data_IF_193446822673
#
_entry.id   IF_193446822673
#
_cell.length_a   1.000
_cell.length_b   1.000
_cell.length_c   1.000
_cell.angle_alpha   90.00
_cell.angle_beta   90.00
_cell.angle_gamma   90.00
#
_symmetry.space_group_name_H-M   'P 1'
#
loop_
_entity.id
_entity.type
_entity.pdbx_description
1 polymer ?
#
# COMPACT_ATOMS: atom_id res chain seq x y z
N UNK A 1 5.62 -0.37 -11.49
CA UNK A 1 6.93 -1.39 -11.10
C UNK A 1 7.17 -1.67 -9.56
N UNK A 2 7.35 -0.23 -9.10
CA UNK A 2 8.39 -0.51 -7.69
C UNK A 2 7.18 -0.43 -6.63
N UNK A 3 5.92 -0.04 -6.76
CA UNK A 3 4.64 -0.76 -5.60
C UNK A 3 4.44 -2.52 -6.01
N UNK A 4 4.49 -3.31 -6.89
CA UNK A 4 4.82 -5.15 -6.87
C UNK A 4 5.74 -4.93 -5.91
N UNK A 5 6.99 -4.27 -6.26
CA UNK A 5 7.97 -4.72 -5.74
C UNK A 5 7.86 -4.76 -3.87
N UNK A 6 7.56 -3.12 -3.57
CA UNK A 6 7.30 -2.82 -2.33
C UNK A 6 6.17 -3.98 -1.62
N UNK A 7 5.24 -4.83 -1.92
CA UNK A 7 3.68 -5.70 -1.80
C UNK A 7 4.64 -6.66 -2.23
N UNK A 8 5.54 -7.28 -2.57
CA UNK A 8 6.52 -8.47 -3.09
C UNK A 8 7.16 -8.46 -1.30
N UNK A 9 8.07 -7.78 -0.75
CA UNK A 9 8.90 -7.53 0.03
C UNK A 9 7.58 -7.54 1.57
N UNK A 10 6.71 -6.77 1.24
CA UNK A 10 5.38 -7.08 2.16
C UNK A 10 5.09 -8.49 2.45
N UNK A 11 4.54 -9.01 1.34
CA UNK A 11 4.22 -10.92 1.01
C UNK A 11 5.19 -11.14 1.97
N UNK A 12 6.66 -11.18 1.52
CA UNK A 12 7.94 -11.90 1.72
C UNK A 12 7.92 -11.71 3.20
N UNK A 13 7.86 -10.54 3.80
CA UNK A 13 8.31 -9.83 4.85
C UNK A 13 6.89 -10.87 5.91
N UNK A 14 5.50 -11.06 5.54
CA UNK A 14 4.87 -11.09 6.37
C UNK A 14 4.46 -13.02 6.45
N UNK A 15 5.07 -13.68 5.05
CA UNK A 15 5.02 -15.29 5.10
C UNK A 15 6.30 -15.56 6.24
N UNK A 16 7.36 -15.16 6.40
CA UNK A 16 8.76 -15.14 6.94
C UNK A 16 8.67 -15.23 8.05
N UNK A 17 8.31 -13.81 8.55
CA UNK A 17 8.07 -13.52 10.41
C UNK A 17 6.85 -13.30 10.89
N UNK A 18 5.69 -13.76 10.11
CA UNK A 18 4.44 -14.38 10.60
C UNK A 18 4.28 -13.30 11.81
N UNK A 19 4.20 -12.26 11.80
CA UNK A 19 4.41 -10.62 13.21
C UNK A 19 3.21 -11.24 13.72
N UNK A 20 2.13 -10.93 15.00
CA UNK A 20 1.53 -10.64 15.63
C UNK A 20 1.39 -10.10 16.61
N UNK A 21 -0.09 -9.43 16.83
CA UNK A 21 0.26 -8.35 17.58
C UNK A 21 -1.10 -8.67 18.54
N UNK A 22 -0.71 -8.49 19.72
CA UNK A 22 -1.67 -8.72 20.94
C UNK A 22 -1.97 -7.18 21.78
N UNK A 23 -3.11 -6.88 22.33
CA UNK A 23 -3.48 -6.04 22.89
C UNK A 23 -4.10 -6.19 24.02
N UNK A 24 -3.43 -5.65 25.14
CA UNK A 24 -3.35 -5.87 26.80
C UNK A 24 -2.92 -5.03 27.89
N UNK A 25 -3.87 -4.95 28.61
CA UNK A 25 -3.61 -3.39 29.33
C UNK A 25 -2.85 -2.27 29.08
N UNK A 26 -3.11 -1.93 28.23
CA UNK A 26 -2.58 -0.40 27.89
C UNK A 26 -1.53 -1.04 26.85
N UNK A 27 -1.10 -1.70 26.62
CA UNK A 27 0.27 -2.07 25.90
C UNK A 27 -0.27 -2.96 24.72
N UNK A 28 0.79 -3.03 23.49
CA UNK A 28 0.30 -3.21 22.52
C UNK A 28 1.88 -4.46 22.71
N UNK A 29 1.66 -5.69 22.40
CA UNK A 29 2.28 -6.78 22.19
C UNK A 29 2.64 -7.69 20.68
N UNK A 30 4.33 -7.05 20.05
CA UNK A 30 4.42 -7.51 18.83
C UNK A 30 5.60 -8.39 19.06
N UNK A 31 4.85 -9.20 18.42
CA UNK A 31 5.86 -10.62 18.38
C UNK A 31 5.88 -11.40 17.08
N UNK A 32 6.48 -12.45 17.10
CA UNK A 32 6.77 -13.25 15.75
C UNK A 32 6.62 -14.80 16.54
N UNK A 33 4.94 -15.58 15.46
CA UNK A 33 4.85 -16.46 15.55
C UNK A 33 5.47 -17.69 14.06
N UNK A 34 6.43 -17.31 13.95
CA UNK A 34 7.49 -17.57 12.97
C UNK A 34 8.85 -18.77 13.65
N UNK A 35 9.46 -19.10 12.66
CA UNK A 35 10.73 -19.81 13.20
C UNK A 35 11.55 -18.69 14.35
N UNK A 36 11.14 -17.62 14.55
CA UNK A 36 11.61 -16.37 15.39
C UNK A 36 10.77 -16.93 17.17
N UNK A 37 9.99 -17.37 17.23
CA UNK A 37 9.20 -17.45 18.18
C UNK A 37 10.09 -17.98 19.39
N UNK A 38 11.21 -18.50 19.61
CA UNK A 38 11.77 -18.40 21.20
C UNK A 38 13.27 -17.77 20.61
N UNK A 39 13.25 -16.54 19.79
CA UNK A 39 14.41 -16.09 19.22
C UNK A 39 15.02 -15.48 20.40
N UNK A 40 16.36 -14.31 20.46
CA UNK A 40 17.17 -13.78 21.58
C UNK A 40 16.08 -12.43 21.34
N UNK A 41 16.04 -11.55 22.39
CA UNK A 41 15.62 -10.41 22.27
C UNK A 41 15.85 -9.66 20.92
N UNK A 42 17.08 -9.14 21.10
CA UNK A 42 17.77 -8.70 19.36
C UNK A 42 17.34 -9.15 18.29
N UNK A 43 16.84 -10.11 17.66
CA UNK A 43 16.64 -11.00 17.14
C UNK A 43 14.90 -10.75 16.91
N UNK A 44 13.89 -10.76 17.86
CA UNK A 44 12.86 -9.98 17.55
C UNK A 44 12.71 -9.15 17.64
N UNK A 45 13.59 -7.90 18.03
CA UNK A 45 13.06 -6.46 17.67
C UNK A 45 13.65 -6.06 16.46
N UNK A 46 14.57 -6.86 15.75
CA UNK A 46 14.95 -6.70 14.38
C UNK A 46 14.04 -7.41 13.31
N UNK A 47 13.87 -8.51 13.37
CA UNK A 47 12.44 -9.05 13.25
C UNK A 47 10.97 -7.89 12.81
N UNK A 48 10.63 -7.54 14.18
CA UNK A 48 9.64 -6.45 13.94
C UNK A 48 10.14 -5.45 13.19
N UNK A 49 11.38 -4.60 13.42
CA UNK A 49 11.55 -3.64 12.71
C UNK A 49 11.71 -3.78 11.17
N UNK A 50 12.13 -5.14 10.48
CA UNK A 50 11.66 -5.52 8.81
C UNK A 50 10.57 -5.49 8.41
N UNK A 51 9.57 -6.52 9.75
CA UNK A 51 8.13 -6.17 9.71
C UNK A 51 7.37 -4.97 9.01
N UNK A 52 7.83 -4.34 9.95
CA UNK A 52 7.36 -2.83 10.43
C UNK A 52 8.08 -2.06 8.74
N UNK A 53 9.00 -1.98 9.01
CA UNK A 53 9.76 -1.51 7.91
C UNK A 53 8.76 -1.79 6.14
N UNK A 54 8.53 -3.04 6.21
CA UNK A 54 7.79 -3.25 5.16
C UNK A 54 6.20 -2.99 5.09
N UNK A 55 5.74 -2.82 5.94
CA UNK A 55 4.18 -2.30 6.31
C UNK A 55 4.26 -0.82 5.75
N UNK A 56 5.35 -0.22 6.07
CA UNK A 56 5.63 1.05 5.92
C UNK A 56 6.05 1.59 4.59
N UNK A 57 6.24 0.36 4.33
CA UNK A 57 7.00 0.90 2.66
C UNK A 57 5.74 1.22 2.25
N UNK A 58 4.57 -0.08 2.04
CA UNK A 58 3.08 0.16 1.38
C UNK A 58 2.27 1.83 1.95
N UNK A 59 2.66 2.52 2.58
CA UNK A 59 2.70 3.65 2.63
C UNK A 59 2.86 4.83 2.05
N UNK A 60 4.58 4.93 2.34
CA UNK A 60 5.14 5.88 2.27
C UNK A 60 5.60 5.99 0.58
N UNK A 61 5.80 4.86 0.06
CA UNK A 61 5.08 4.36 -1.59
C UNK A 61 3.68 4.75 -2.48
N UNK A 62 2.94 5.44 -2.08
CA UNK A 62 1.55 6.26 -2.28
C UNK A 62 2.35 7.15 -2.48
N UNK A 63 2.27 8.17 -2.01
CA UNK A 63 2.33 10.01 -1.83
C UNK A 63 3.81 9.79 -3.35
N UNK A 64 4.28 8.92 -3.24
CA UNK A 64 5.69 9.12 -4.23
C UNK A 64 5.14 9.31 -5.64
N UNK A 65 4.14 7.80 -5.77
CA UNK A 65 3.64 7.78 -6.74
C UNK A 65 2.79 8.30 -7.46
N UNK A 66 1.44 8.88 -6.51
CA UNK A 66 0.74 10.18 -6.45
C UNK A 66 1.08 11.68 -7.43
N UNK A 67 2.42 11.84 -6.81
CA UNK A 67 3.43 13.13 -6.87
C UNK A 67 3.98 12.77 -8.20
N UNK A 68 4.95 11.29 -8.29
CA UNK A 68 5.25 11.36 -9.63
C UNK A 68 4.17 11.37 -11.08
N UNK A 69 3.38 10.60 -11.01
CA UNK A 69 1.86 10.89 -11.99
C UNK A 69 1.45 12.28 -12.30
N UNK A 70 1.09 13.09 -11.01
CA UNK A 70 1.39 14.62 -11.50
C UNK A 70 2.44 15.20 -12.03
N UNK A 71 3.58 14.99 -11.70
CA UNK A 71 4.69 15.66 -12.00
C UNK A 71 4.86 15.32 -14.22
N UNK A 72 4.28 13.81 -14.06
CA UNK A 72 3.94 13.79 -15.34
C UNK A 72 3.05 14.61 -16.57
N UNK A 73 2.24 14.59 -15.78
CA UNK A 73 0.97 15.72 -16.29
C UNK A 73 1.12 17.12 -16.34
N UNK A 74 2.24 17.15 -15.68
CA UNK A 74 2.83 19.09 -15.71
C UNK A 74 3.67 19.31 -16.41
N UNK A 75 3.79 20.37 -16.67
CA UNK A 75 4.89 21.28 -17.89
C UNK A 75 6.59 20.76 -17.23
N UNK A 76 6.64 19.94 -15.99
CA UNK A 76 8.15 20.22 -15.65
C UNK A 76 8.25 18.22 -15.79
N UNK A 77 8.33 17.85 -16.40
CA UNK A 77 8.20 16.33 -15.57
C UNK A 77 9.35 15.60 -15.00
N UNK A 78 9.46 14.73 -14.21
CA UNK A 78 10.16 13.98 -13.26
C UNK A 78 11.14 13.55 -14.32
N UNK A 79 12.36 13.38 -14.07
CA UNK A 79 13.62 12.34 -14.70
C UNK A 79 13.07 10.94 -13.72
N UNK A 80 13.03 9.47 -14.61
CA UNK A 80 13.33 8.25 -13.95
C UNK A 80 14.23 8.58 -12.41
N UNK A 81 15.37 8.97 -12.90
CA UNK A 81 16.66 9.25 -11.57
C UNK A 81 15.84 10.06 -10.59
N UNK A 82 15.49 11.19 -10.62
CA UNK A 82 14.68 12.15 -9.58
C UNK A 82 13.78 10.84 -8.65
N UNK A 83 13.14 10.33 -9.63
CA UNK A 83 11.54 9.58 -9.10
C UNK A 83 12.85 8.69 -8.09
N UNK A 84 13.46 7.75 -8.87
CA UNK A 84 13.94 6.95 -7.75
C UNK A 84 14.80 7.10 -6.73
N UNK A 85 15.47 8.18 -7.30
CA UNK A 85 16.12 8.79 -5.61
C UNK A 85 14.85 9.24 -4.29
N UNK A 86 14.06 9.70 -4.86
CA UNK A 86 12.46 10.39 -3.55
C UNK A 86 11.91 9.00 -3.16
N UNK A 87 12.38 7.70 -4.16
CA UNK A 87 11.55 6.51 -3.78
C UNK A 87 12.71 6.32 -2.16
N UNK A 88 13.73 6.17 -2.92
CA UNK A 88 14.80 5.62 -1.61
C UNK A 88 14.73 6.52 -0.86
N UNK A 89 14.45 8.01 -0.25
CA UNK A 89 14.91 8.64 0.40
C UNK A 89 13.54 8.03 1.30
N UNK A 90 12.36 8.14 0.69
CA UNK A 90 11.28 7.46 1.27
C UNK A 90 11.05 5.99 2.38
N UNK A 91 12.25 5.25 1.23
CA UNK A 91 12.12 4.10 2.08
C UNK A 91 13.25 4.13 3.14
N UNK A 92 14.07 4.72 3.08
CA UNK A 92 15.52 5.07 4.13
C UNK A 92 14.50 6.13 5.72
N UNK A 93 13.60 6.89 4.93
CA UNK A 93 13.10 7.39 6.00
C UNK A 93 12.19 6.48 7.05
N UNK A 94 11.26 5.85 6.24
CA UNK A 94 10.77 4.72 6.66
C UNK A 94 11.43 3.76 7.74
N UNK A 95 12.67 2.61 7.17
CA UNK A 95 13.74 2.03 7.75
C UNK A 95 13.98 2.81 9.01
N UNK A 96 14.75 4.25 8.95
CA UNK A 96 14.99 4.57 10.14
C UNK A 96 13.83 4.95 11.24
N UNK A 97 12.36 5.03 10.95
CA UNK A 97 11.75 5.45 11.08
C UNK A 97 11.28 3.86 12.39
N UNK A 98 11.03 2.54 11.69
CA UNK A 98 10.69 1.61 12.16
C UNK A 98 11.99 0.82 12.41
N UNK A 99 13.27 1.03 12.63
CA UNK A 99 14.28 0.77 13.43
C UNK A 99 14.56 1.26 14.56
N UNK A 100 13.66 2.77 14.92
CA UNK A 100 13.38 3.28 16.37
C UNK A 100 12.89 2.61 17.23
N UNK A 101 12.23 1.57 17.15
CA UNK A 101 11.35 0.78 17.98
C UNK A 101 13.07 -0.08 18.85
N UNK A 102 14.30 0.09 18.48
CA UNK A 102 14.67 -0.28 19.45
C UNK A 102 15.19 0.90 20.86
N UNK A 103 14.79 2.25 20.59
CA UNK A 103 14.65 3.10 21.64
C UNK A 103 13.10 3.09 22.27
N UNK A 104 12.52 2.59 21.32
CA UNK A 104 11.05 3.85 21.65
C UNK A 104 9.78 2.12 22.27
N UNK A 105 10.35 0.87 22.01
CA UNK A 105 9.77 -0.17 22.84
C UNK A 105 10.31 -0.62 23.96
N UNK A 106 9.77 -1.60 25.21
CA UNK A 106 10.18 -2.25 25.99
C UNK A 106 10.73 -3.89 25.76
N UNK A 107 11.81 -4.03 26.56
CA UNK A 107 11.85 -5.69 26.18
C UNK A 107 11.32 -6.42 26.94
N UNK A 108 11.11 -7.69 26.73
CA UNK A 108 10.46 -8.93 27.64
C UNK A 108 11.02 -8.35 28.80
N UNK A 109 9.98 -8.42 30.06
CA UNK A 109 10.38 -8.38 31.30
C UNK A 109 8.94 -9.20 31.90
N UNK A 110 9.74 -9.93 33.42
CA UNK A 110 8.64 -10.86 34.28
C UNK A 110 7.01 -10.25 34.44
N UNK A 111 6.67 -8.56 34.81
CA UNK A 111 5.93 -8.23 34.76
C UNK A 111 4.82 -7.99 33.80
N UNK A 112 5.36 -8.05 32.16
CA UNK A 112 4.96 -7.67 30.96
C UNK A 112 4.53 -9.49 30.50
N UNK A 113 5.27 -10.55 31.00
CA UNK A 113 5.32 -12.13 30.99
C UNK A 113 3.84 -12.23 31.61
N UNK A 114 3.28 -11.71 33.05
CA UNK A 114 2.21 -11.86 33.82
C UNK A 114 1.44 -11.77 33.03
N UNK A 115 1.43 -9.80 32.27
CA UNK A 115 0.24 -9.71 31.64
C UNK A 115 0.05 -10.43 30.03
N UNK A 116 1.07 -11.17 29.61
CA UNK A 116 0.94 -12.02 28.14
C UNK A 116 0.25 -13.41 28.53
N UNK A 117 0.76 -13.52 29.39
CA UNK A 117 0.50 -15.19 30.26
C UNK A 117 -1.38 -14.93 30.59
N UNK A 118 -1.99 -13.96 30.66
CA UNK A 118 -3.02 -14.21 31.27
C UNK A 118 -4.01 -14.42 29.87
N UNK A 119 -3.51 -14.72 28.97
CA UNK A 119 -4.52 -15.14 28.08
C UNK A 119 -4.00 -16.51 27.69
N UNK A 120 -4.92 -17.01 27.52
CA UNK A 120 -4.99 -18.74 28.07
C UNK A 120 -4.11 -19.62 26.89
N UNK A 121 -3.93 -18.74 25.76
CA UNK A 121 -3.06 -19.41 24.64
C UNK A 121 -1.70 -19.06 24.78
N UNK A 122 -1.36 -18.17 25.63
CA UNK A 122 -0.14 -17.87 25.84
C UNK A 122 1.02 -18.39 27.18
N UNK A 123 0.70 -19.86 27.22
CA UNK A 123 1.27 -20.32 28.67
C UNK A 123 2.85 -20.62 28.44
N UNK A 124 3.45 -20.77 27.17
CA UNK A 124 4.84 -20.34 26.81
C UNK A 124 4.97 -18.73 26.08
N UNK A 125 5.05 -17.83 26.54
CA UNK A 125 5.05 -16.53 25.70
C UNK A 125 6.12 -16.77 24.70
N UNK A 126 6.06 -15.72 22.98
CA UNK A 126 6.82 -15.98 22.27
C UNK A 126 7.70 -15.06 22.72
N UNK A 127 8.91 -14.79 22.37
CA UNK A 127 9.93 -13.35 22.45
C UNK A 127 9.25 -12.53 21.61
N UNK A 128 8.79 -11.33 22.39
CA UNK A 128 7.77 -9.96 22.07
C UNK A 128 8.69 -8.74 22.27
N UNK A 129 8.51 -7.82 21.69
CA UNK A 129 8.79 -6.04 22.42
C UNK A 129 7.08 -6.10 22.63
N UNK A 130 7.21 -5.01 23.63
CA UNK A 130 6.05 -3.96 23.82
C UNK A 130 6.21 -2.62 23.72
N UNK A 131 4.91 -1.60 23.27
CA UNK A 131 4.74 -0.62 23.06
C UNK A 131 3.57 -0.28 24.21
N UNK A 132 3.90 0.38 25.79
CA UNK A 132 2.83 0.72 26.41
C UNK A 132 3.10 2.36 26.53
N UNK A 133 1.33 3.01 26.28
CA UNK A 133 1.14 3.84 26.27
C UNK A 133 1.52 4.81 27.75
N UNK A 134 1.78 4.02 28.04
CA UNK A 134 2.13 4.96 29.42
C UNK A 134 3.18 5.39 29.23
N UNK A 135 4.37 4.95 28.61
CA UNK A 135 5.92 5.08 28.28
C UNK A 135 5.60 5.97 27.18
N UNK A 136 6.59 7.30 27.56
CA UNK A 136 6.44 8.44 26.84
C UNK A 136 7.39 8.43 25.53
N UNK A 137 8.65 7.67 25.41
CA UNK A 137 8.82 7.02 24.57
C UNK A 137 7.89 6.19 23.58
N UNK A 138 7.63 5.15 24.25
CA UNK A 138 6.49 4.52 23.43
C UNK A 138 5.22 5.05 22.78
N UNK A 139 4.41 6.37 23.30
CA UNK A 139 3.63 7.19 22.92
C UNK A 139 3.98 8.24 21.77
N UNK A 140 5.09 9.04 21.76
CA UNK A 140 5.86 9.40 21.16
C UNK A 140 6.07 8.46 19.48
N UNK A 141 6.65 7.46 19.72
CA UNK A 141 6.59 6.36 18.63
C UNK A 141 5.32 6.19 17.73
N UNK A 142 4.30 5.87 18.41
CA UNK A 142 2.79 5.93 18.13
C UNK A 142 2.23 7.00 17.17
N UNK A 143 2.56 8.26 18.04
CA UNK A 143 1.99 9.43 17.67
C UNK A 143 2.69 9.98 16.28
N UNK A 144 4.06 9.64 16.52
CA UNK A 144 4.81 9.92 15.03
C UNK A 144 4.50 9.07 14.10
N UNK A 145 3.99 7.48 14.19
CA UNK A 145 3.61 6.69 13.52
C UNK A 145 2.01 7.22 12.39
N UNK A 146 1.69 7.37 13.37
CA UNK A 146 -0.16 7.90 13.03
C UNK A 146 -0.25 9.25 12.05
N UNK A 147 0.61 10.21 12.42
CA UNK A 147 0.91 11.41 11.64
C UNK A 147 1.52 11.06 10.54
N UNK A 148 2.77 10.17 10.39
CA UNK A 148 2.80 9.71 9.15
C UNK A 148 2.04 9.19 8.50
N UNK A 149 1.28 8.17 8.55
CA UNK A 149 0.06 7.76 7.74
C UNK A 149 -0.73 8.80 7.34
N UNK A 150 -1.09 9.28 8.19
CA UNK A 150 -2.50 10.72 7.75
C UNK A 150 -1.69 11.62 6.84
N UNK A 151 -0.32 12.04 7.27
CA UNK A 151 0.00 12.77 6.31
C UNK A 151 0.32 12.28 4.88
N UNK A 152 0.69 11.02 4.80
CA UNK A 152 0.69 10.05 3.48
C UNK A 152 -0.76 10.49 2.65
N UNK A 153 -1.42 10.11 3.56
CA UNK A 153 -2.81 10.25 3.00
C UNK A 153 -3.37 11.21 2.54
N UNK A 154 -3.03 12.03 3.27
CA UNK A 154 -3.61 13.79 3.18
C UNK A 154 -2.49 14.59 1.65
N UNK A 155 -1.32 13.85 1.73
CA UNK A 155 -0.08 14.17 0.24
C UNK A 155 -1.16 13.66 -0.96
N UNK A 156 -1.10 12.36 -0.39
CA UNK A 156 -2.44 11.47 -1.60
C UNK A 156 -3.73 12.17 -2.42
N UNK A 157 -4.82 12.64 -1.02
CA UNK A 157 -5.38 13.18 -1.66
C UNK A 157 -5.10 14.67 -1.94
N UNK A 158 -4.14 15.47 -2.02
CA UNK A 158 -3.57 16.71 -2.21
C UNK A 158 -3.71 16.49 -3.78
N UNK A 159 -2.59 15.46 -4.14
CA UNK A 159 -2.16 15.59 -5.30
C UNK A 159 -3.03 14.61 -6.86
N UNK A 160 -4.07 14.10 -6.10
CA UNK A 160 -5.36 12.89 -6.34
C UNK A 160 -6.06 14.26 -7.28
N UNK A 161 -6.20 15.17 -6.25
CA UNK A 161 -7.17 16.32 -6.81
C UNK A 161 -5.88 17.65 -7.84
N UNK A 162 -5.23 17.42 -8.04
CA UNK A 162 -3.84 18.14 -8.63
C UNK A 162 -3.90 17.11 -9.95
N UNK A 163 -3.76 15.78 -9.97
CA UNK A 163 -3.97 15.25 -11.76
C UNK A 163 -5.63 15.53 -11.69
N UNK A 164 -6.53 14.86 -11.33
CA UNK A 164 -7.79 15.24 -11.67
C UNK A 164 -7.92 16.84 -12.69
N UNK A 165 -7.42 18.10 -11.54
CA UNK A 165 -7.45 19.11 -12.46
C UNK A 165 -6.42 19.33 -13.35
N UNK A 166 -5.58 18.36 -13.61
CA UNK A 166 -4.83 18.45 -14.56
C UNK A 166 -5.24 18.05 -15.57
N UNK A 167 -5.48 16.39 -16.03
CA UNK A 167 -6.52 15.93 -16.75
C UNK A 167 -8.21 16.66 -17.14
N UNK A 168 -8.44 17.51 -16.52
CA UNK A 168 -10.09 18.43 -16.94
C UNK A 168 -9.54 19.35 -17.83
N UNK A 169 -8.00 20.19 -17.87
CA UNK A 169 -7.77 21.35 -18.43
C UNK A 169 -7.56 20.30 -19.51
N UNK A 170 -7.06 19.10 -19.96
CA UNK A 170 -6.39 18.60 -21.16
C UNK A 170 -7.61 18.32 -21.90
N UNK A 171 -9.04 17.80 -21.08
CA UNK A 171 -9.60 16.73 -21.64
C UNK A 171 -10.50 17.90 -22.35
N UNK A 172 -10.72 19.03 -23.08
CA UNK A 172 -11.13 19.56 -24.29
C UNK A 172 -10.09 19.54 -25.35
N UNK A 173 -9.19 18.93 -25.24
CA UNK A 173 -7.92 18.81 -26.47
C UNK A 173 -7.77 17.68 -26.61
N UNK A 174 -8.59 16.06 -26.21
CA UNK A 174 -8.50 14.81 -26.10
C UNK A 174 -9.65 14.51 -26.80
N UNK A 175 -9.52 12.92 -27.44
CA UNK A 175 -10.36 12.44 -28.46
C UNK A 175 -11.49 11.46 -27.31
N UNK A 176 -12.09 11.08 -28.25
CA UNK A 176 -13.01 10.34 -26.91
C UNK A 176 -12.90 9.03 -26.22
N UNK A 177 -11.74 7.92 -26.99
CA UNK A 177 -11.04 7.56 -26.89
C UNK A 177 -10.21 7.57 -25.64
N UNK A 178 -9.11 8.84 -25.62
CA UNK A 178 -7.94 9.46 -24.59
C UNK A 178 -9.47 9.78 -23.50
N UNK A 179 -10.26 10.25 -23.66
CA UNK A 179 -11.29 10.67 -22.36
C UNK A 179 -11.85 9.38 -21.85
N UNK A 180 -11.58 8.14 -22.55
CA UNK A 180 -12.53 6.60 -21.39
C UNK A 180 -11.46 6.34 -21.16
N UNK A 181 -9.96 6.44 -21.80
CA UNK A 181 -9.02 5.91 -20.98
C UNK A 181 -8.20 6.60 -19.87
N UNK A 182 -8.59 8.07 -20.11
CA UNK A 182 -8.53 9.26 -18.97
C UNK A 182 -9.20 8.51 -17.07
N UNK A 183 -10.59 8.18 -17.44
CA UNK A 183 -11.14 8.24 -16.73
C UNK A 183 -10.84 6.79 -15.99
N UNK A 184 -10.57 5.61 -16.82
CA UNK A 184 -10.17 4.65 -16.07
C UNK A 184 -9.23 4.63 -15.65
N UNK A 185 -7.93 5.43 -15.63
CA UNK A 185 -7.15 5.61 -15.15
C UNK A 185 -7.05 5.80 -13.43
N UNK A 186 -8.07 7.05 -13.79
CA UNK A 186 -8.48 7.75 -11.96
C UNK A 186 -9.40 6.82 -11.26
N UNK A 187 -10.35 5.91 -11.97
CA UNK A 187 -10.73 4.79 -11.01
C UNK A 187 -10.00 4.28 -10.62
N UNK A 188 -8.65 3.25 -11.57
CA UNK A 188 -7.95 2.18 -11.18
C UNK A 188 -7.24 3.11 -10.15
N UNK A 189 -6.91 4.35 -9.73
CA UNK A 189 -6.04 5.45 -8.84
C UNK A 189 -6.43 5.29 -7.56
N UNK A 190 -8.23 5.87 -7.62
CA UNK A 190 -9.32 5.25 -6.82
C UNK A 190 -9.25 4.41 -6.06
N UNK A 191 -9.01 2.84 -6.84
CA UNK A 191 -8.98 1.95 -5.69
C UNK A 191 -8.34 1.24 -5.35
N UNK A 192 -7.05 1.70 -6.09
CA UNK A 192 -5.54 1.37 -5.87
C UNK A 192 -5.47 2.40 -3.98
N UNK A 193 -6.47 3.29 -4.02
CA UNK A 193 -6.17 4.05 -2.66
C UNK A 193 -6.57 3.37 -1.26
N UNK A 194 -8.10 3.29 -1.67
CA UNK A 194 -9.04 2.97 -1.18
C UNK A 194 -8.87 1.52 -0.64
N UNK A 195 -8.08 0.74 -1.00
CA UNK A 195 -8.15 -0.72 -0.94
C UNK A 195 -6.70 -0.44 0.19
N UNK A 196 -5.79 -0.21 0.27
CA UNK A 196 -5.04 -0.32 1.32
C UNK A 196 -4.96 0.88 2.45
N UNK A 197 -6.15 1.59 2.53
CA UNK A 197 -6.69 2.44 3.34
C UNK A 197 -7.93 1.51 4.44
N UNK A 198 -8.27 0.49 3.69
CA UNK A 198 -9.48 -0.29 4.38
C UNK A 198 -8.60 -1.50 4.75
N UNK A 199 -7.51 -2.32 4.64
CA UNK A 199 -6.92 -3.04 4.85
C UNK A 199 -5.87 -3.26 5.77
N UNK A 200 -5.75 -2.38 5.82
CA UNK A 200 -3.64 -1.88 6.12
C UNK A 200 -4.33 -0.35 7.33
N UNK A 201 -5.07 0.91 6.98
CA UNK A 201 -5.06 1.73 6.99
C UNK A 201 -5.69 1.62 8.62
N UNK A 202 -7.34 1.22 8.43
CA UNK A 202 -7.88 1.43 9.96
C UNK A 202 -7.79 0.12 10.81
N UNK A 203 -6.96 -1.14 10.47
CA UNK A 203 -6.62 -1.96 11.31
C UNK A 203 -5.41 -1.54 11.98
N UNK A 204 -4.49 -0.49 11.48
CA UNK A 204 -3.33 -0.26 11.78
C UNK A 204 -3.93 0.95 13.24
N UNK A 205 -4.65 1.80 12.94
CA UNK A 205 -5.37 3.01 13.49
C UNK A 205 -6.09 2.20 14.49
N UNK A 206 -6.60 1.37 14.55
CA UNK A 206 -7.57 0.69 15.66
C UNK A 206 -6.41 0.00 16.51
N UNK A 207 -5.50 -0.44 15.97
CA UNK A 207 -3.79 -0.91 17.14
C UNK A 207 -3.74 -0.18 17.96
N UNK A 208 -3.04 0.57 17.07
CA UNK A 208 -2.28 1.97 17.71
C UNK A 208 -3.18 2.61 18.70
N UNK A 209 -4.43 3.19 18.44
CA UNK A 209 -5.33 3.59 19.34
C UNK A 209 -5.83 3.00 20.69
N UNK A 210 -6.17 1.64 20.46
CA UNK A 210 -7.06 0.46 21.75
C UNK A 210 -6.24 0.59 22.88
N UNK A 211 -4.45 0.54 22.53
CA UNK A 211 -3.89 1.00 24.10
C UNK A 211 -4.64 2.20 25.24
N UNK A 212 -4.55 2.99 23.82
CA UNK A 212 -5.06 4.82 24.86
C UNK A 212 -6.57 4.32 25.51
N UNK A 213 -7.74 3.22 25.09
CA UNK A 213 -8.65 3.33 25.89
C UNK A 213 -8.91 2.51 27.19
N UNK A 214 -7.65 1.64 27.71
CA UNK A 214 -7.36 0.52 29.36
C UNK A 214 -7.80 -0.39 28.68
N UNK A 215 -8.27 -0.93 27.25
CA UNK A 215 -9.12 -2.09 26.83
C UNK A 215 -8.39 -3.13 26.78
N UNK A 216 -7.72 -4.13 27.04
CA UNK A 216 -7.49 -5.69 27.09
C UNK A 216 -8.32 -6.12 25.88
N UNK A 217 -8.03 -6.38 24.92
CA UNK A 217 -9.20 -7.12 23.75
C UNK A 217 -8.37 -8.02 22.85
N UNK A 218 -8.47 -9.25 23.64
CA UNK A 218 -7.52 -10.34 23.59
C UNK A 218 -7.94 -10.71 21.43
N UNK A 219 -6.69 -11.60 21.15
CA UNK A 219 -7.61 -12.10 19.31
C UNK A 219 -7.92 -10.75 18.47
N UNK A 220 -7.84 -9.22 18.96
CA UNK A 220 -7.88 -8.21 17.94
C UNK A 220 -6.70 -7.86 17.59
N UNK A 221 -5.89 -7.86 18.35
CA UNK A 221 -4.37 -7.41 16.94
C UNK A 221 -4.22 -8.25 16.06
N UNK A 222 -4.46 -9.76 16.52
CA UNK A 222 -3.67 -10.84 15.53
C UNK A 222 -4.76 -11.27 14.12
N UNK A 223 -6.16 -10.90 14.57
CA UNK A 223 -7.33 -10.88 13.50
C UNK A 223 -7.12 -9.32 12.52
N UNK A 224 -6.75 -8.53 13.22
CA UNK A 224 -6.34 -7.04 12.46
C UNK A 224 -4.87 -7.32 11.89
N UNK A 225 -3.80 -8.01 12.02
CA UNK A 225 -2.71 -8.09 11.43
C UNK A 225 -2.78 -8.98 10.98
N UNK A 226 -3.53 -10.21 10.05
CA UNK A 226 -3.88 -10.76 9.36
C UNK A 226 -4.73 -10.55 8.37
N UNK A 227 -5.75 -9.26 8.77
CA UNK A 227 -6.29 -8.66 8.01
C UNK A 227 -5.46 -8.07 7.07
N UNK A 228 -4.36 -7.02 7.59
CA UNK A 228 -3.15 -6.30 6.59
C UNK A 228 -2.47 -7.33 6.24
N UNK A 229 -2.38 -8.65 6.64
CA UNK A 229 -1.27 -9.46 5.49
C UNK A 229 -2.09 -9.81 3.72
N UNK A 230 -3.46 -9.23 4.16
CA UNK A 230 -4.81 -9.41 2.71
C UNK A 230 -3.48 -8.24 1.33
N UNK A 231 -3.22 -7.26 1.60
CA UNK A 231 -2.70 -6.12 1.20
C UNK A 231 -2.37 -7.00 -0.42
N UNK A 232 -1.42 -7.32 -0.37
CA UNK A 232 -0.68 -7.95 -2.07
C UNK A 232 -1.88 -8.83 -2.60
N UNK A 233 -2.93 -9.64 -2.10
CA UNK A 233 -3.64 -10.33 -2.81
C UNK A 233 -5.00 -8.72 -2.85
N UNK A 234 -5.10 -8.10 -2.55
CA UNK A 234 -6.32 -7.03 -2.97
C UNK A 234 -5.38 -5.96 -3.75
N UNK A 235 -4.20 -5.90 -3.73
CA UNK A 235 -3.47 -4.77 -5.01
C UNK A 235 -3.42 -5.52 -6.25
N UNK A 236 -3.46 -7.13 -5.76
CA UNK A 236 -3.04 -7.93 -7.52
C UNK A 236 -4.61 -7.90 -8.01
N UNK A 237 -5.62 -8.16 -6.97
CA UNK A 237 -7.42 -8.28 -7.75
C UNK A 237 -7.68 -6.68 -8.12
N UNK A 238 -6.93 -5.85 -7.43
CA UNK A 238 -7.25 -4.52 -7.81
C UNK A 238 -6.51 -4.13 -9.53
N UNK A 239 -5.20 -4.32 -9.81
CA UNK A 239 -5.03 -4.60 -11.26
C UNK A 239 -5.25 -5.52 -11.76
N UNK A 240 -5.95 -6.52 -11.71
CA UNK A 240 -6.32 -7.41 -12.42
C UNK A 240 -7.99 -7.42 -12.95
N UNK A 241 -8.74 -6.98 -11.79
CA UNK A 241 -10.29 -6.54 -12.26
C UNK A 241 -10.08 -5.45 -13.09
N UNK A 242 -9.43 -4.36 -12.59
CA UNK A 242 -9.46 -2.59 -13.40
C UNK A 242 -8.40 -2.35 -14.67
N UNK A 243 -7.34 -3.12 -14.65
CA UNK A 243 -6.87 -3.20 -16.29
C UNK A 243 -7.39 -3.85 -17.58
N UNK A 244 -7.58 -3.21 -18.65
CA UNK A 244 -8.67 -4.03 -19.03
C UNK A 244 -7.91 -5.08 -19.85
N UNK A 245 -6.57 -4.23 -20.03
CA UNK A 245 -5.57 -5.54 -20.63
C UNK A 245 -5.46 -7.10 -20.05
N UNK A 246 -5.35 -6.67 -18.57
CA UNK A 246 -4.84 -8.05 -17.72
C UNK A 246 -6.58 -8.99 -17.48
N UNK A 247 -7.43 -7.94 -17.51
CA UNK A 247 -8.79 -8.48 -17.53
C UNK A 247 -8.98 -9.58 -18.76
N UNK A 248 -8.76 -9.17 -20.10
CA UNK A 248 -8.95 -9.61 -21.27
C UNK A 248 -7.91 -10.84 -21.13
N UNK A 249 -6.98 -11.04 -20.82
CA UNK A 249 -5.90 -11.57 -20.51
C UNK A 249 -6.06 -12.93 -19.85
N UNK A 250 -6.58 -12.81 -18.46
CA UNK A 250 -7.38 -13.61 -17.82
C UNK A 250 -8.57 -14.56 -18.35
N UNK A 251 -9.41 -13.63 -19.20
CA UNK A 251 -10.51 -13.92 -19.77
C UNK A 251 -9.84 -15.15 -20.85
N UNK A 252 -8.98 -14.65 -21.23
CA UNK A 252 -8.64 -15.98 -22.48
C UNK A 252 -7.89 -17.13 -21.59
N UNK A 253 -7.10 -16.56 -20.45
CA UNK A 253 -6.51 -18.18 -20.14
C UNK A 253 -7.37 -19.19 -19.16
N UNK A 254 -8.97 -17.97 -18.73
CA UNK A 254 -9.97 -18.89 -17.92
C UNK A 254 -10.69 -19.68 -19.25
N UNK A 255 -10.37 -19.51 -20.53
CA UNK A 255 -11.34 -20.18 -21.36
C UNK A 255 -12.59 -19.44 -22.19
N UNK A 256 -12.82 -18.19 -21.43
CA UNK A 256 -14.21 -16.92 -21.22
C UNK A 256 -14.29 -16.51 -22.66
N UNK A 257 -13.00 -16.95 -23.30
CA UNK A 257 -13.50 -15.81 -25.00
C UNK A 257 -14.25 -16.29 -25.26
N UNK A 258 -15.70 -16.11 -25.23
CA UNK A 258 -16.82 -16.27 -26.47
C UNK A 258 -16.44 -15.32 -27.05
N UNK A 259 -16.65 -15.42 -28.97
CA UNK A 259 -16.95 -15.14 -29.67
C UNK A 259 -17.17 -13.51 -29.79
N UNK A 260 -15.85 -12.69 -29.56
CA UNK A 260 -16.34 -11.08 -30.05
C UNK A 260 -15.22 -10.64 -31.12
N UNK A 261 -15.25 -11.19 -31.95
CA UNK A 261 -14.59 -11.35 -33.24
C UNK A 261 -15.29 -10.53 -34.35
N UNK A 262 -15.80 -9.29 -34.08
CA UNK A 262 -16.33 -8.03 -34.84
C UNK A 262 -16.04 -7.22 -34.70
N UNK A 263 -15.44 -6.18 -35.41
CA UNK A 263 -15.34 -4.73 -34.96
C UNK A 263 -14.05 -4.10 -34.10
N UNK A 264 -13.38 -4.32 -35.40
CA UNK A 264 -11.94 -3.28 -35.97
C UNK A 264 -11.03 -3.12 -36.99
N UNK A 265 -11.08 -3.83 -38.14
CA UNK A 265 -10.14 -3.70 -38.83
C UNK A 265 -10.58 -2.53 -40.01
N UNK A 266 -9.70 -1.28 -39.95
CA UNK A 266 -10.21 -0.40 -40.93
C UNK A 266 -11.15 -0.26 -42.06
N UNK A 267 -12.03 0.94 -41.54
CA UNK A 267 -11.98 2.12 -42.76
C UNK A 267 -10.60 2.13 -43.36
N UNK A 268 -10.74 1.56 -44.22
CA UNK A 268 -9.40 1.82 -45.53
C UNK A 268 -10.06 2.52 -46.37
N UNK A 269 -9.50 3.85 -47.25
CA UNK A 269 -10.02 4.21 -47.96
C UNK A 269 -10.88 4.54 -48.46
N UNK A 270 -11.89 5.78 -48.73
CA UNK A 270 -12.63 6.43 -49.74
C UNK A 270 -11.49 6.53 -50.98
N UNK A 271 -11.00 5.34 -51.85
CA UNK A 271 -11.01 5.86 -53.02
C UNK A 271 -11.79 7.25 -53.77
N UNK A 272 -11.25 8.29 -54.23
CA UNK A 272 -11.89 9.17 -54.08
C UNK A 272 -11.69 8.58 -55.95
N UNK A 273 -12.55 8.74 -56.36
CA UNK A 273 -13.04 8.44 -58.17
C UNK A 273 -12.31 9.60 -58.88
N UNK A 274 -11.23 9.11 -59.55
CA UNK A 274 -10.70 10.21 -60.12
C UNK A 274 -11.88 10.46 -61.67
N UNK A 275 -12.33 11.45 -61.85
CA UNK A 275 -13.11 11.66 -62.98
C UNK A 275 -12.53 11.84 -64.13
N UNK A 276 -12.97 11.25 -65.33
CA UNK A 276 -12.51 11.12 -66.34
C UNK A 276 -12.22 12.31 -66.93
N UNK A 277 -12.64 13.84 -66.85
CA UNK A 277 -12.87 14.91 -67.20
C UNK A 277 -11.27 15.47 -67.11
N UNK A 278 -10.65 15.51 -68.03
CA UNK A 278 -9.56 16.34 -68.37
C UNK A 278 -10.27 17.89 -68.78
N UNK A 279 -10.23 18.59 -67.52
CA UNK A 279 -9.95 20.80 -67.97
C UNK A 279 -9.34 20.99 -66.92
N UNK A 280 -7.63 21.15 -67.21
CA UNK A 280 -6.76 22.27 -66.69
C UNK A 280 -7.55 23.47 -66.82
N UNK A 281 -7.80 24.12 -65.54
CA UNK A 281 -7.81 25.84 -65.60
C UNK A 281 -6.65 26.44 -65.05
N UNK A 282 -6.91 27.99 -65.71
CA UNK A 282 -5.63 28.45 -65.72
C UNK A 282 -5.94 29.44 -64.50
#
# INVERSE_FOLDING_TARGET
MLNGVADLVFAFSNLVLMEGVEILDNSLFLFSTSFFYHSTQTATTIATAIWLTSLYMAFAVLPVNYYYRYRQLSTNPLTIFQYVCLYFLALFYVGAHCFSVFWFTLPKSEELDKIITSVTYYSDPPAYIVSVASEPGCMYHLLHSTVQVGGSYMLVAYFAMKIRAAIVEQRSRMSSGAKRTDSQIMTVMFVQCMCPFIVLTIPIGICASAPLFGKSVPLLGIVLTTVMGLIPICNALSALLIVGTYRSAVKRLLGMSGVDSTIAITSKGAVSQMNADGKTVI
#
